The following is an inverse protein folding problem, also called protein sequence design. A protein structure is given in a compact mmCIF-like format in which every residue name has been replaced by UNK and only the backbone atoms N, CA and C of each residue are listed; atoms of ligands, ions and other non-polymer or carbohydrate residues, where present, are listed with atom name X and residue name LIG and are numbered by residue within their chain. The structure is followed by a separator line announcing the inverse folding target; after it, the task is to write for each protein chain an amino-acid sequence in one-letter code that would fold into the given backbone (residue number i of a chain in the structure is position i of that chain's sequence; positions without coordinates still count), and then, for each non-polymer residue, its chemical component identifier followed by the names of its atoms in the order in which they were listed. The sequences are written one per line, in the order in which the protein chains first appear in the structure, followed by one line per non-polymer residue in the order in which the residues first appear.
data_IF_875688499631
#
_entry.id   IF_875688499631
#
_cell.length_a   1.000
_cell.length_b   1.000
_cell.length_c   1.000
_cell.angle_alpha   90.00
_cell.angle_beta   90.00
_cell.angle_gamma   90.00
#
_symmetry.space_group_name_H-M   'P 1'
#
loop_
_entity.id
_entity.type
_entity.pdbx_description
1 polymer ?
#
# COMPACT_ATOMS: atom_id res chain seq x y z
N UNK A 1 -16.57 -18.85 -5.17
CA UNK A 1 -15.25 -19.49 -5.58
C UNK A 1 -14.01 -19.69 -3.85
N UNK A 2 -13.69 -20.64 -3.52
CA UNK A 2 -12.73 -21.02 -2.45
C UNK A 2 -11.69 -20.94 -3.06
N UNK A 3 -10.99 -19.99 -2.04
CA UNK A 3 -9.03 -19.64 -2.52
C UNK A 3 -8.59 -20.88 -1.06
N UNK A 4 -7.77 -21.56 -1.56
CA UNK A 4 -7.03 -22.45 0.00
C UNK A 4 -5.77 -22.15 -0.16
N UNK A 5 -4.90 -22.28 1.00
CA UNK A 5 -3.48 -22.00 1.14
C UNK A 5 -2.89 -20.89 0.72
N UNK A 6 -1.72 -21.16 0.22
CA UNK A 6 -0.83 -19.90 0.27
C UNK A 6 -1.06 -19.23 -0.97
N UNK A 7 -1.79 -19.36 -1.90
CA UNK A 7 -2.19 -18.99 -3.27
C UNK A 7 -3.45 -17.56 -2.65
N UNK A 8 -3.87 -17.65 -1.72
CA UNK A 8 -4.68 -16.82 -1.80
C UNK A 8 -4.33 -15.51 -0.73
N UNK A 9 -5.05 -14.53 -1.11
CA UNK A 9 -4.37 -13.55 -0.46
C UNK A 9 -5.11 -13.50 1.10
N UNK A 10 -3.97 -13.02 2.23
CA UNK A 10 -4.21 -13.08 3.53
C UNK A 10 -4.87 -11.68 4.50
N UNK A 11 -4.67 -10.68 3.19
CA UNK A 11 -5.44 -9.41 3.44
C UNK A 11 -4.75 -8.34 2.18
N UNK A 12 -5.91 -7.32 2.06
CA UNK A 12 -5.46 -6.76 1.00
C UNK A 12 -6.86 -5.24 1.13
N UNK A 13 -6.51 -4.31 0.65
CA UNK A 13 -6.96 -2.75 0.56
C UNK A 13 -7.31 -2.56 -0.42
N UNK A 14 -7.91 -1.56 -1.16
CA UNK A 14 -8.24 -0.56 -1.71
C UNK A 14 -8.40 0.88 -1.13
N UNK A 15 -7.80 1.54 -1.06
CA UNK A 15 -7.91 3.12 0.04
C UNK A 15 -7.16 4.30 -0.80
N UNK A 16 -7.50 5.27 -0.82
CA UNK A 16 -7.14 6.21 -0.86
C UNK A 16 -5.42 6.60 -0.21
N UNK A 17 -4.90 7.47 -0.62
CA UNK A 17 -3.56 7.91 -0.08
C UNK A 17 -3.56 8.43 1.16
N UNK A 18 -4.77 9.20 2.15
CA UNK A 18 -5.17 9.64 3.01
C UNK A 18 -5.82 8.65 3.86
N UNK A 19 -5.55 7.67 3.06
CA UNK A 19 -6.50 6.84 4.44
C UNK A 19 -8.29 6.28 4.39
N UNK A 20 -8.26 6.60 3.36
CA UNK A 20 -10.04 6.73 2.62
C UNK A 20 -10.35 5.13 2.77
N UNK A 21 -10.62 4.06 3.05
CA UNK A 21 -10.93 2.77 2.42
C UNK A 21 -12.13 2.68 1.61
N UNK A 22 -11.92 2.59 0.77
CA UNK A 22 -12.87 2.00 -0.34
C UNK A 22 -13.62 0.77 0.08
N UNK A 23 -12.77 -0.42 -0.27
CA UNK A 23 -13.17 -1.79 0.18
C UNK A 23 -11.90 -2.52 0.69
N UNK A 24 -11.88 -3.44 1.47
CA UNK A 24 -10.53 -4.04 2.05
C UNK A 24 -11.02 -5.58 2.60
N UNK A 25 -9.84 -6.37 3.00
CA UNK A 25 -10.32 -8.00 3.35
C UNK A 25 -9.06 -8.09 4.84
N UNK A 26 -9.53 -8.43 6.21
CA UNK A 26 -8.40 -8.08 7.00
C UNK A 26 -7.51 -6.83 7.60
N UNK A 27 -8.12 -5.60 6.98
CA UNK A 27 -8.02 -4.58 7.25
C UNK A 27 -8.79 -3.64 8.22
N UNK A 28 -8.45 -3.38 9.30
CA UNK A 28 -9.16 -2.45 10.18
C UNK A 28 -9.37 -1.12 9.56
N UNK A 29 -7.99 -0.71 9.15
CA UNK A 29 -7.77 0.79 9.02
C UNK A 29 -6.85 1.14 8.72
N UNK A 30 -6.47 2.01 7.95
CA UNK A 30 -5.30 2.55 7.13
C UNK A 30 -5.04 4.12 7.73
N UNK A 31 -3.91 4.39 8.45
CA UNK A 31 -2.87 5.36 8.81
C UNK A 31 -2.71 6.64 7.89
N UNK A 32 -3.34 7.65 7.91
CA UNK A 32 -1.79 8.42 7.06
C UNK A 32 -0.89 8.83 8.02
N UNK A 33 0.34 8.58 7.77
CA UNK A 33 1.36 8.90 8.77
C UNK A 33 1.82 10.40 8.46
N UNK A 34 2.04 10.58 7.13
CA UNK A 34 2.57 11.86 5.85
C UNK A 34 2.25 11.62 5.08
N UNK A 35 2.57 12.46 4.14
CA UNK A 35 2.42 12.46 2.44
C UNK A 35 2.87 11.42 1.54
N UNK A 36 2.28 10.60 1.20
CA UNK A 36 2.50 9.53 0.59
C UNK A 36 3.30 7.89 1.46
N UNK A 37 2.71 8.23 2.71
CA UNK A 37 3.43 7.09 3.45
C UNK A 37 1.63 6.85 4.68
N UNK A 38 1.67 5.13 4.53
CA UNK A 38 0.27 5.36 4.92
C UNK A 38 1.02 3.44 5.73
N UNK A 39 0.06 3.67 7.10
CA UNK A 39 0.32 2.13 7.77
C UNK A 39 -1.23 1.39 7.12
N UNK A 40 -1.12 -0.06 7.08
CA UNK A 40 -2.21 -0.73 6.25
C UNK A 40 -2.32 -1.54 7.65
N UNK A 41 -3.71 -1.60 8.80
CA UNK A 41 -3.63 -2.54 9.86
C UNK A 41 -4.55 -3.39 9.74
N UNK A 42 -3.96 -4.39 10.07
CA UNK A 42 -4.69 -5.84 9.98
C UNK A 42 -5.71 -5.98 11.11
N UNK A 43 -6.67 -6.29 10.42
CA UNK A 43 -7.95 -6.93 11.84
C UNK A 43 -7.63 -8.26 12.06
N UNK A 44 -7.15 -9.13 11.74
CA UNK A 44 -6.87 -10.35 12.33
C UNK A 44 -4.93 -10.40 11.81
N UNK A 45 -4.01 -10.84 13.36
CA UNK A 45 -2.60 -10.75 12.83
C UNK A 45 -2.23 -12.15 11.64
N UNK A 46 -1.13 -11.56 10.65
CA UNK A 46 -0.55 -12.57 10.24
C UNK A 46 0.41 -13.37 11.30
N UNK A 47 0.27 -14.42 10.53
CA UNK A 47 1.42 -15.62 11.42
C UNK A 47 2.85 -14.71 11.49
N UNK A 48 3.47 -14.39 10.89
CA UNK A 48 4.40 -13.93 11.04
C UNK A 48 4.73 -12.75 10.46
N UNK A 49 6.09 -12.21 9.83
CA UNK A 49 6.30 -11.25 9.18
C UNK A 49 6.59 -11.33 7.62
N UNK A 50 7.21 -12.88 7.23
CA UNK A 50 7.45 -13.22 6.08
C UNK A 50 6.47 -13.19 4.81
N UNK A 51 5.11 -12.59 5.04
CA UNK A 51 5.00 -12.26 3.69
C UNK A 51 5.10 -11.34 2.69
N UNK A 52 4.50 -11.65 1.77
CA UNK A 52 4.72 -10.65 0.54
C UNK A 52 3.73 -9.76 0.03
N UNK A 53 3.90 -8.30 -0.34
CA UNK A 53 3.86 -7.18 0.12
C UNK A 53 3.28 -7.26 -1.59
N UNK A 54 2.42 -6.55 -2.22
CA UNK A 54 2.19 -6.02 -3.93
C UNK A 54 1.12 -4.83 -4.18
N UNK A 55 1.63 -4.49 -4.76
CA UNK A 55 0.91 -3.17 -4.97
C UNK A 55 0.52 -1.98 -5.83
N UNK A 56 -0.60 -0.98 -6.18
CA UNK A 56 -0.53 -0.07 -7.15
C UNK A 56 -1.24 0.85 -6.85
N UNK A 57 -0.95 1.51 -7.96
CA UNK A 57 -0.95 3.40 -7.82
C UNK A 57 -2.23 3.64 -8.76
N UNK A 58 -2.68 4.39 -8.79
CA UNK A 58 -3.62 5.55 -9.70
C UNK A 58 -4.20 6.70 -9.36
N UNK A 59 -4.77 7.21 -10.13
CA UNK A 59 -5.26 8.57 -10.14
C UNK A 59 -4.61 9.70 -9.38
N UNK A 60 -3.66 10.17 -9.54
CA UNK A 60 -2.51 11.00 -9.02
C UNK A 60 -3.40 12.34 -9.46
N UNK A 61 -3.78 13.46 -8.78
CA UNK A 61 -4.40 14.63 -9.18
C UNK A 61 -3.15 15.93 -9.45
N UNK A 62 -2.56 15.37 -10.06
CA UNK A 62 -1.32 16.11 -11.08
C UNK A 62 -1.33 16.30 -12.24
N UNK A 63 -1.00 17.25 -12.95
CA UNK A 63 -0.82 17.92 -14.12
C UNK A 63 -0.11 17.21 -15.43
N UNK A 64 0.57 16.21 -14.57
CA UNK A 64 1.73 15.72 -15.40
C UNK A 64 1.84 14.65 -15.42
N UNK A 65 1.95 14.31 -17.01
CA UNK A 65 1.28 12.92 -17.53
C UNK A 65 2.26 11.66 -17.30
N UNK A 66 3.95 12.47 -17.10
CA UNK A 66 4.94 11.83 -16.72
C UNK A 66 5.65 11.37 -15.91
N UNK A 67 4.59 10.88 -14.68
CA UNK A 67 4.49 10.22 -13.51
C UNK A 67 3.85 9.48 -13.38
N UNK A 68 4.39 8.06 -12.85
CA UNK A 68 4.00 6.80 -12.17
C UNK A 68 4.09 6.82 -11.02
N UNK A 69 3.52 5.46 -10.28
CA UNK A 69 3.41 5.48 -8.97
C UNK A 69 3.99 4.25 -8.54
N UNK A 70 4.90 4.22 -7.44
CA UNK A 70 5.70 3.00 -7.01
C UNK A 70 5.45 2.92 -5.70
N UNK A 71 4.65 1.61 -5.03
CA UNK A 71 4.50 1.46 -3.69
C UNK A 71 5.71 0.56 -3.56
N UNK A 72 6.23 1.04 -2.20
CA UNK A 72 7.36 0.43 -1.57
C UNK A 72 7.84 0.59 -0.08
N UNK A 73 7.95 -0.09 0.50
CA UNK A 73 8.73 0.12 2.39
C UNK A 73 9.57 1.04 2.58
N UNK A 74 9.48 2.10 3.48
CA UNK A 74 10.19 2.91 4.13
C UNK A 74 11.69 2.07 4.39
N UNK A 75 11.75 1.59 5.47
CA UNK A 75 13.21 1.12 5.51
C UNK A 75 12.81 0.27 6.75
N UNK A 76 13.67 -0.28 7.39
CA UNK A 76 13.47 -1.32 8.21
C UNK A 76 12.41 -1.85 9.36
N UNK A 77 11.66 -3.07 9.19
CA UNK A 77 10.82 -3.41 9.58
C UNK A 77 9.33 -2.59 9.27
N UNK A 78 9.43 -2.14 8.50
CA UNK A 78 7.50 -1.95 7.30
C UNK A 78 6.86 -2.94 7.39
N UNK A 79 7.31 -4.56 7.61
CA UNK A 79 6.37 -5.44 7.57
C UNK A 79 6.34 -6.26 9.35
N UNK A 80 4.63 -6.06 9.66
CA UNK A 80 5.00 -6.54 11.17
C UNK A 80 3.63 -7.96 11.01
N UNK A 81 3.45 -8.21 12.28
CA UNK A 81 1.78 -8.83 12.27
C UNK A 81 0.97 -8.45 12.13
N UNK A 82 0.69 -7.46 12.92
CA UNK A 82 -0.56 -6.36 12.66
C UNK A 82 -0.70 -5.50 11.72
N UNK A 83 0.22 -5.59 10.78
CA UNK A 83 0.12 -4.29 10.05
C UNK A 83 1.46 -4.10 8.86
N UNK A 84 1.59 -3.30 7.76
CA UNK A 84 2.49 -2.86 7.26
C UNK A 84 2.93 -1.63 6.69
N UNK A 85 3.54 -1.06 6.75
CA UNK A 85 3.77 0.88 6.64
C UNK A 85 4.45 0.68 5.11
N UNK A 86 3.80 1.66 4.18
CA UNK A 86 3.81 1.32 2.68
C UNK A 86 3.84 2.79 2.20
N UNK A 87 5.31 3.33 1.39
CA UNK A 87 5.47 4.62 0.70
C UNK A 87 5.00 4.76 -0.40
N UNK A 88 4.27 5.93 -1.09
CA UNK A 88 4.00 5.88 -2.44
C UNK A 88 4.47 7.05 -2.70
N UNK A 89 5.74 6.39 -3.80
CA UNK A 89 6.35 7.73 -4.29
C UNK A 89 5.97 7.90 -6.09
N UNK A 90 6.05 8.85 -6.45
CA UNK A 90 5.58 9.69 -7.53
C UNK A 90 7.23 9.62 -8.79
N UNK A 91 7.28 8.75 -9.43
CA UNK A 91 8.36 8.34 -10.39
C UNK A 91 8.15 9.29 -11.73
N UNK A 92 9.26 10.19 -11.40
CA UNK A 92 9.11 11.17 -12.82
C UNK A 92 10.42 10.80 -13.83
N UNK A 93 10.04 10.77 -15.17
CA UNK A 93 11.18 11.23 -16.21
C UNK A 93 11.19 12.26 -16.32
N UNK A 94 11.35 13.09 -15.83
CA UNK A 94 12.23 14.67 -15.82
C UNK A 94 13.57 14.40 -15.04
N UNK A 95 14.73 15.71 -14.70
CA UNK A 95 15.38 15.27 -13.49
C UNK A 95 14.81 15.39 -12.52
N UNK A 96 14.30 15.62 -11.95
CA UNK A 96 13.19 15.72 -10.49
C UNK A 96 13.60 14.13 -9.99
N UNK A 97 14.32 14.13 -8.61
CA UNK A 97 14.52 13.14 -8.04
C UNK A 97 13.06 12.82 -7.38
N UNK A 98 12.50 11.40 -7.18
CA UNK A 98 11.41 10.53 -6.85
C UNK A 98 10.65 11.71 -5.38
N UNK A 99 9.36 11.75 -5.57
CA UNK A 99 8.91 12.50 -3.90
C UNK A 99 7.81 11.55 -3.79
N UNK A 100 7.64 11.25 -2.56
CA UNK A 100 6.25 10.75 -1.64
C UNK A 100 5.31 11.46 -2.17
N UNK A 101 3.99 10.99 -2.42
CA UNK A 101 3.19 11.65 -3.20
C UNK A 101 2.00 10.56 -2.67
N UNK A 102 0.47 11.59 -2.16
CA UNK A 102 -0.70 11.26 -2.01
C UNK A 102 -1.39 10.75 -2.89
N UNK A 103 -1.47 9.66 -3.73
CA UNK A 103 -2.48 9.25 -4.73
C UNK A 103 -3.67 8.78 -4.55
N UNK A 104 -4.84 8.92 -5.40
CA UNK A 104 -6.64 9.11 -5.22
C UNK A 104 -6.15 7.57 -5.07
N UNK A 105 -5.36 6.78 -5.62
CA UNK A 105 -5.90 4.83 -5.46
C UNK A 105 -5.15 4.60 -5.23
N UNK A 106 -4.94 3.36 -4.16
CA UNK A 106 -3.73 2.67 -3.48
C UNK A 106 -3.79 1.68 -3.19
N UNK A 107 -3.58 0.39 -3.75
CA UNK A 107 -4.08 -0.80 -3.59
C UNK A 107 -2.89 -1.43 -2.71
N UNK A 108 -3.18 -2.34 -1.77
CA UNK A 108 -2.43 -3.16 -1.29
C UNK A 108 -2.49 -4.49 -1.43
N UNK A 109 -2.06 -5.75 -1.58
CA UNK A 109 -2.27 -7.00 -1.77
C UNK A 109 -1.21 -7.70 -1.10
N UNK A 110 -1.32 -8.38 0.53
CA UNK A 110 -0.59 -9.47 1.03
C UNK A 110 -0.72 -11.06 0.70
N UNK A 111 0.58 -11.49 0.53
CA UNK A 111 0.33 -13.31 0.59
C UNK A 111 1.29 -13.38 1.51
N UNK A 112 0.88 -14.71 2.07
CA UNK A 112 1.54 -15.09 3.32
C UNK A 112 1.32 -16.79 2.98
#
# INVERSE_FOLDING_TARGET
MAFYGTNAAVAWVNTTGTGTIRDSFNVTSVTRNGEGDISVNFTNNITDNDYVVTGWTDNWEGSNSDSGGIVTGESNSCMAEDGTRIVTIRARFDQHPPQRQDFGVVCVSIFR
#
